data_IF_175109612615
#
_entry.id   IF_175109612615
#
_cell.length_a   1.000
_cell.length_b   1.000
_cell.length_c   1.000
_cell.angle_alpha   90.00
_cell.angle_beta   90.00
_cell.angle_gamma   90.00
#
_symmetry.space_group_name_H-M   'P 1'
#
loop_
_entity.id
_entity.type
_entity.pdbx_description
1 polymer ?
#
# COMPACT_ATOMS: atom_id res chain seq x y z
N UNK A 1 3.44 -14.04 3.27
CA UNK A 1 2.02 -13.65 2.68
C UNK A 1 2.61 -12.21 1.80
N UNK A 2 2.72 -11.88 0.85
CA UNK A 2 2.27 -10.56 0.24
C UNK A 2 1.34 -10.46 -0.39
N UNK A 3 0.89 -8.88 -0.07
CA UNK A 3 -0.08 -8.04 -1.16
C UNK A 3 0.29 -6.63 -1.01
N UNK A 4 -0.68 -6.27 -1.98
CA UNK A 4 -0.30 -4.51 -2.39
C UNK A 4 -1.92 -4.18 -1.50
N UNK A 5 -1.56 -2.79 -1.00
CA UNK A 5 -2.24 -2.27 -0.11
C UNK A 5 -2.46 -0.43 0.04
N UNK A 6 -3.39 -0.05 -0.03
CA UNK A 6 -3.99 1.29 -0.57
C UNK A 6 -5.08 1.44 0.75
N UNK A 7 -6.50 1.37 0.32
CA UNK A 7 -7.36 1.86 1.42
C UNK A 7 -7.62 0.17 2.23
N UNK A 8 -6.89 -1.01 1.86
CA UNK A 8 -6.70 -2.00 2.11
C UNK A 8 -7.56 -3.29 2.09
N UNK A 9 -8.74 -3.39 1.38
CA UNK A 9 -9.41 -4.61 1.82
C UNK A 9 -8.95 -5.56 0.89
N UNK A 10 -7.95 -5.83 0.29
CA UNK A 10 -7.43 -6.56 -0.64
C UNK A 10 -6.61 -7.37 0.24
N UNK A 11 -5.69 -6.52 0.91
CA UNK A 11 -4.67 -6.90 1.93
C UNK A 11 -4.96 -7.74 3.15
N UNK A 12 -6.14 -7.09 3.65
CA UNK A 12 -7.03 -7.35 4.77
C UNK A 12 -7.37 -9.19 4.78
N UNK A 13 -8.63 -9.11 2.79
CA UNK A 13 -8.51 -10.18 2.75
C UNK A 13 -7.55 -11.71 2.77
N UNK A 14 -6.17 -11.06 2.17
CA UNK A 14 -5.30 -11.92 2.39
C UNK A 14 -4.26 -12.29 3.58
N UNK A 15 -4.66 -11.38 4.20
CA UNK A 15 -3.78 -11.47 5.64
C UNK A 15 -5.09 -12.21 7.00
N UNK A 16 -6.12 -12.10 6.77
CA UNK A 16 -6.91 -12.64 7.27
C UNK A 16 -7.17 -13.71 8.53
N UNK A 17 -6.31 -14.49 7.75
CA UNK A 17 -6.19 -16.12 8.37
C UNK A 17 -5.08 -15.69 8.82
N UNK A 18 -3.70 -15.20 8.64
CA UNK A 18 -2.37 -15.33 9.39
C UNK A 18 -1.96 -14.21 10.27
N UNK A 19 -3.13 -13.45 10.73
CA UNK A 19 -3.12 -12.13 11.93
C UNK A 19 -2.51 -13.05 13.37
N UNK A 20 -2.70 -13.66 13.46
CA UNK A 20 -2.81 -14.73 14.69
C UNK A 20 -1.15 -15.78 14.43
N UNK A 21 -0.78 -15.86 12.94
CA UNK A 21 0.03 -16.55 13.06
C UNK A 21 1.72 -16.07 12.68
N UNK A 22 2.17 -16.10 13.92
CA UNK A 22 3.58 -15.52 14.30
C UNK A 22 4.67 -15.80 12.77
N UNK A 23 4.43 -17.64 12.57
CA UNK A 23 5.34 -18.57 11.75
C UNK A 23 4.65 -18.15 10.35
N UNK A 24 3.72 -16.79 9.84
CA UNK A 24 3.89 -16.28 8.44
C UNK A 24 4.40 -14.82 8.47
N UNK A 25 4.94 -14.48 7.85
CA UNK A 25 5.39 -13.03 7.43
C UNK A 25 4.17 -12.53 6.42
N UNK A 26 4.10 -11.84 6.92
CA UNK A 26 3.00 -10.67 6.32
C UNK A 26 4.10 -9.24 5.67
N UNK A 27 3.61 -8.98 4.58
CA UNK A 27 4.46 -7.90 3.69
C UNK A 27 3.28 -7.57 2.77
N UNK A 28 3.00 -5.80 3.27
CA UNK A 28 1.79 -5.19 2.89
C UNK A 28 3.06 -3.80 1.53
N UNK A 29 2.70 -3.86 0.38
CA UNK A 29 3.20 -3.39 -0.49
C UNK A 29 2.34 -2.24 -1.02
N UNK A 30 2.92 -0.44 -0.69
CA UNK A 30 2.35 0.07 -1.16
C UNK A 30 2.75 1.20 -2.48
N UNK A 31 2.12 1.68 -3.23
CA UNK A 31 2.53 2.50 -4.47
C UNK A 31 2.95 3.71 -3.75
N UNK A 32 4.27 3.58 -4.35
CA UNK A 32 5.20 5.06 -4.10
C UNK A 32 5.34 5.83 -5.02
N UNK A 33 4.30 5.75 -5.97
CA UNK A 33 4.66 6.43 -7.22
C UNK A 33 5.90 7.02 -7.74
N UNK A 34 6.19 8.02 -7.63
CA UNK A 34 7.91 8.73 -8.15
C UNK A 34 8.82 8.29 -7.24
N UNK A 35 8.06 8.08 -6.06
CA UNK A 35 9.43 7.83 -4.62
C UNK A 35 9.00 8.33 -3.33
N UNK A 36 9.19 7.68 -2.44
CA UNK A 36 8.39 8.74 -0.93
C UNK A 36 8.88 10.14 -0.94
N UNK A 37 10.28 10.57 -1.45
CA UNK A 37 10.50 11.87 -1.27
C UNK A 37 10.36 12.71 -2.94
N UNK A 38 9.55 12.52 -3.83
CA UNK A 38 8.75 13.15 -4.82
C UNK A 38 8.05 14.60 -4.75
N UNK A 39 7.17 14.02 -3.98
CA UNK A 39 5.81 14.68 -3.53
C UNK A 39 4.92 14.03 -4.53
N UNK A 40 4.74 12.86 -5.19
CA UNK A 40 3.95 12.46 -5.87
C UNK A 40 3.69 10.81 -5.55
N UNK A 41 3.33 10.37 -4.78
CA UNK A 41 3.55 9.38 -4.13
C UNK A 41 2.11 8.75 -3.33
N UNK A 42 1.28 7.42 -3.22
CA UNK A 42 0.45 6.98 -2.79
C UNK A 42 0.61 6.40 -1.20
N UNK A 43 2.24 6.31 -0.96
CA UNK A 43 2.47 5.41 0.12
C UNK A 43 1.89 5.92 1.60
N UNK A 44 0.99 5.65 2.03
CA UNK A 44 -0.12 6.02 3.30
C UNK A 44 0.61 5.78 4.61
N UNK A 45 1.11 4.56 4.40
CA UNK A 45 1.63 4.62 5.91
C UNK A 45 3.23 4.72 6.10
N UNK A 46 3.89 5.35 4.81
CA UNK A 46 4.97 5.71 5.25
C UNK A 46 4.80 7.27 5.84
N UNK A 47 4.08 7.97 4.72
CA UNK A 47 4.07 9.12 4.60
C UNK A 47 2.72 9.95 5.73
N UNK A 48 1.72 9.35 5.47
CA UNK A 48 0.66 9.78 5.98
C UNK A 48 0.80 10.18 7.66
N UNK A 49 -0.09 10.93 8.33
CA UNK A 49 -0.61 11.18 9.42
C UNK A 49 -1.39 10.65 9.93
N UNK A 50 -1.87 10.44 11.15
CA UNK A 50 -2.78 9.92 12.33
C UNK A 50 -3.87 11.00 11.84
N UNK A 51 -4.79 10.83 11.45
CA UNK A 51 -6.38 11.68 10.94
C UNK A 51 -7.38 10.58 11.09
N UNK A 52 -8.93 11.26 10.42
CA UNK A 52 -9.99 11.23 10.18
C UNK A 52 -10.42 10.92 9.19
N UNK A 53 -10.51 9.86 8.46
CA UNK A 53 -11.31 9.27 7.01
C UNK A 53 -12.47 8.73 7.27
N UNK A 54 -13.19 9.03 6.73
CA UNK A 54 -14.93 8.08 6.47
C UNK A 54 -15.23 7.54 7.36
N UNK A 55 -14.98 8.43 8.80
CA UNK A 55 -15.03 8.71 9.95
C UNK A 55 -14.22 7.25 10.88
N UNK A 56 -13.38 6.92 10.36
CA UNK A 56 -12.07 5.99 10.74
C UNK A 56 -11.16 7.39 11.61
N UNK A 57 -10.36 6.75 12.34
CA UNK A 57 -9.54 6.95 13.30
C UNK A 57 -8.19 6.31 12.31
N UNK A 58 -7.14 6.86 11.29
CA UNK A 58 -6.17 5.53 10.51
C UNK A 58 -5.18 6.97 10.57
N UNK A 59 -4.25 6.31 9.53
CA UNK A 59 -3.55 7.12 9.02
C UNK A 59 -4.07 7.57 7.20
N UNK A 60 -3.78 9.14 7.20
CA UNK A 60 -4.14 9.58 6.17
C UNK A 60 -2.96 10.47 5.63
N UNK A 61 -2.79 10.97 4.22
CA UNK A 61 -2.06 11.79 3.58
C UNK A 61 -2.39 12.74 3.78
N UNK A 62 -1.90 13.77 4.44
CA UNK A 62 -2.61 15.23 5.20
C UNK A 62 -1.56 16.24 5.16
N UNK A 63 -2.07 17.70 4.95
CA UNK A 63 -1.12 18.58 4.84
C UNK A 63 -1.23 19.00 6.43
N UNK A 64 -0.10 19.63 7.39
CA UNK A 64 -0.09 20.49 8.68
C UNK A 64 -1.72 21.07 9.01
N UNK A 65 -2.52 21.35 8.26
CA UNK A 65 -3.66 21.92 8.47
C UNK A 65 -4.82 20.77 8.02
N UNK A 66 -4.85 19.85 8.05
CA UNK A 66 -5.41 18.51 7.89
C UNK A 66 -6.37 18.19 6.66
N UNK A 67 -5.74 18.90 5.25
CA UNK A 67 -6.58 18.87 4.36
C UNK A 67 -5.61 17.44 3.86
N UNK A 68 -6.55 16.64 2.96
CA UNK A 68 -5.85 15.80 1.63
C UNK A 68 -4.82 16.32 0.59
N UNK A 69 -3.71 15.28 0.86
CA UNK A 69 -3.07 15.27 -0.13
C UNK A 69 -3.32 14.35 -1.32
N UNK A 70 -3.50 15.07 -2.49
CA UNK A 70 -3.37 14.25 -3.63
C UNK A 70 -2.46 13.06 -3.57
N UNK A 71 -2.88 11.77 -3.73
CA UNK A 71 -2.16 10.75 -3.72
C UNK A 71 -1.75 10.53 -5.59
N UNK A 72 -0.85 9.40 -5.49
CA UNK A 72 0.15 9.78 -6.74
C UNK A 72 0.52 8.28 -7.17
N UNK A 73 0.01 7.36 -8.20
CA UNK A 73 -0.12 6.23 -8.49
C UNK A 73 -0.50 5.66 -9.99
N UNK A 74 0.70 5.00 -10.67
CA UNK A 74 0.28 4.61 -11.80
C UNK A 74 -0.98 3.67 -11.83
N UNK A 75 -1.03 3.58 -10.86
CA UNK A 75 -1.98 2.32 -10.18
C UNK A 75 -3.48 2.96 -9.96
N UNK A 76 -4.50 2.73 -10.48
CA UNK A 76 -5.60 3.30 -10.23
C UNK A 76 -6.37 2.92 -8.89
N UNK A 77 -6.32 1.74 -8.39
CA UNK A 77 -6.74 1.23 -7.38
C UNK A 77 -5.67 1.17 -6.15
N UNK A 78 -4.66 1.68 -6.50
CA UNK A 78 -3.88 2.52 -5.36
C UNK A 78 -3.19 3.95 -4.85
N UNK A 79 -4.47 4.76 -5.26
CA UNK A 79 -4.14 6.29 -5.55
C UNK A 79 -5.06 6.40 -5.00
N UNK A 80 -5.47 5.90 -3.08
CA UNK A 80 -6.23 6.69 -2.20
C UNK A 80 -5.36 7.06 -1.25
N UNK A 81 -5.65 8.58 -0.27
CA UNK A 81 -5.22 8.85 0.69
C UNK A 81 -5.06 8.40 2.32
N UNK A 82 -6.24 7.10 2.07
CA UNK A 82 -6.36 6.70 3.72
C UNK A 82 -5.56 5.25 3.45
N UNK A 83 -5.45 4.22 4.65
CA UNK A 83 -5.50 3.47 4.49
C UNK A 83 -6.70 2.93 5.81
N UNK A 84 -7.00 1.45 5.76
CA UNK A 84 -7.37 0.77 6.62
C UNK A 84 -7.08 0.69 8.30
N UNK A 85 -7.99 1.24 9.36
CA UNK A 85 -7.20 0.94 10.65
C UNK A 85 -6.49 -0.46 11.06
N UNK A 86 -7.36 -1.18 10.44
CA UNK A 86 -6.50 -2.60 10.53
C UNK A 86 -5.14 -2.61 10.06
N UNK A 87 -4.56 -2.43 8.90
CA UNK A 87 -3.04 -2.01 8.28
C UNK A 87 -2.34 -1.14 8.86
N UNK A 88 -2.90 0.49 9.47
CA UNK A 88 -2.11 1.21 10.93
C UNK A 88 -1.58 0.53 11.34
N UNK A 89 -3.05 -0.07 11.92
CA UNK A 89 -2.50 -1.53 13.21
C UNK A 89 -1.49 -2.25 13.03
N UNK A 90 -1.12 -3.10 12.28
CA UNK A 90 -0.78 -3.85 12.06
C UNK A 90 0.94 -3.48 11.31
N UNK A 91 1.13 -2.06 11.03
CA UNK A 91 2.60 -1.58 10.51
C UNK A 91 3.31 -0.93 12.09
N UNK A 92 2.41 -0.79 13.07
CA UNK A 92 2.71 -0.31 13.98
C UNK A 92 3.00 -1.07 15.68
N UNK A 93 2.53 -1.92 15.12
CA UNK A 93 2.79 -3.37 15.89
C UNK A 93 3.80 -4.47 15.42
N UNK A 94 4.23 -3.68 14.04
CA UNK A 94 5.22 -4.33 13.41
C UNK A 94 4.81 -6.07 12.84
N UNK A 95 3.61 -6.32 13.14
CA UNK A 95 2.77 -7.89 12.80
C UNK A 95 3.21 -7.53 10.89
N UNK A 96 3.21 -6.83 10.48
CA UNK A 96 3.54 -6.86 8.61
C UNK A 96 4.59 -5.49 8.31
N UNK A 97 5.00 -5.90 7.46
CA UNK A 97 6.41 -5.34 6.76
C UNK A 97 5.65 -4.30 6.00
N UNK A 98 6.41 -3.02 5.86
CA UNK A 98 5.69 -2.25 4.80
C UNK A 98 6.99 -2.15 3.58
N UNK A 99 6.68 -2.52 2.46
CA UNK A 99 6.65 -1.69 1.22
C UNK A 99 6.65 -0.76 0.93
N UNK A 100 7.55 0.06 0.26
CA UNK A 100 6.99 1.34 -0.51
C UNK A 100 7.43 0.93 -2.01
N UNK A 101 7.26 0.50 -3.07
CA UNK A 101 7.00 -0.35 -4.28
C UNK A 101 6.83 1.38 -5.03
N UNK A 102 7.79 1.69 -6.07
CA UNK A 102 7.83 3.26 -7.30
C UNK A 102 7.02 2.20 -8.61
N UNK A 103 6.17 3.24 -9.15
CA UNK A 103 5.94 3.03 -10.46
C UNK A 103 6.99 2.31 -11.04
N UNK A 104 8.25 2.67 -11.51
CA UNK A 104 9.01 1.67 -12.12
C UNK A 104 9.42 0.30 -11.85
N UNK A 105 9.64 -0.08 -10.10
CA UNK A 105 9.43 -1.22 -10.11
C UNK A 105 8.53 -2.19 -10.26
N UNK A 106 7.06 -1.90 -10.39
CA UNK A 106 6.00 -2.09 -10.46
C UNK A 106 5.39 -2.78 -11.56
N UNK A 107 6.26 -1.78 -12.80
CA UNK A 107 6.22 -2.19 -14.46
C UNK A 107 7.18 -3.32 -15.01
N UNK A 108 8.43 -2.80 -13.98
CA UNK A 108 9.40 -3.67 -14.53
C UNK A 108 9.15 -5.34 -13.95
N UNK A 109 8.45 -5.69 -13.00
CA UNK A 109 7.51 -6.79 -11.94
C UNK A 109 6.95 -7.02 -13.17
N UNK A 110 5.71 -6.30 -13.51
CA UNK A 110 4.71 -6.44 -14.08
C UNK A 110 5.67 -7.37 -15.77
N UNK A 111 6.39 -6.76 -16.52
CA UNK A 111 6.94 -7.44 -17.86
C UNK A 111 7.75 -8.28 -17.45
N UNK A 112 8.58 -8.60 -16.52
CA UNK A 112 9.04 -9.61 -16.16
C UNK A 112 8.10 -10.88 -15.73
N UNK A 113 7.00 -10.26 -15.04
CA UNK A 113 6.18 -11.89 -15.02
C UNK A 113 5.65 -12.36 -16.00
N UNK A 114 4.87 -11.22 -16.90
CA UNK A 114 4.60 -11.49 -18.38
C UNK A 114 5.64 -12.36 -19.11
N UNK A 115 7.01 -11.68 -19.11
CA UNK A 115 7.68 -12.56 -20.27
C UNK A 115 8.05 -13.82 -19.85
N UNK A 116 8.31 -14.22 -18.44
CA UNK A 116 8.33 -15.44 -17.80
C UNK A 116 7.40 -16.69 -17.76
N UNK A 117 6.04 -16.22 -17.61
CA UNK A 117 5.13 -16.89 -17.18
C UNK A 117 3.81 -16.34 -17.86
N UNK A 118 3.88 -15.48 -18.83
CA UNK A 118 2.86 -15.42 -19.93
C UNK A 118 1.51 -14.82 -18.73
N UNK A 119 1.37 -13.83 -17.68
CA UNK A 119 0.47 -13.72 -16.92
C UNK A 119 0.62 -12.12 -17.39
N UNK A 120 -0.30 -11.60 -17.65
CA UNK A 120 -0.38 -10.30 -17.74
C UNK A 120 -1.36 -9.90 -16.32
N UNK A 121 -0.41 -8.97 -15.06
CA UNK A 121 -0.80 -8.34 -13.92
C UNK A 121 -1.94 -7.62 -14.27
N UNK A 122 -2.26 -6.89 -13.12
CA UNK A 122 -2.95 -5.83 -13.05
C UNK A 122 -1.71 -5.09 -12.35
N UNK A 123 -1.93 -3.76 -12.06
CA UNK A 123 -0.74 -2.74 -11.98
C UNK A 123 -0.66 -2.72 -10.36
N UNK A 124 -1.82 -3.29 -9.95
CA UNK A 124 -1.73 -2.59 -8.42
C UNK A 124 -1.21 -4.40 -8.11
N UNK A 125 -1.53 -5.37 -8.53
CA UNK A 125 -0.71 -6.98 -8.69
C UNK A 125 1.16 -6.70 -8.08
N UNK A 126 1.19 -5.74 -9.01
CA UNK A 126 2.64 -5.72 -10.01
C UNK A 126 3.86 -5.10 -8.69
N UNK A 127 3.15 -3.91 -7.77
CA UNK A 127 3.55 -3.94 -6.18
C UNK A 127 3.87 -5.14 -6.06
N UNK A 128 3.51 -6.18 -5.75
CA UNK A 128 3.32 -7.04 -4.37
C UNK A 128 4.13 -8.51 -5.07
#
# INVERSE_FOLDING_TARGET
>A
MIACVEGGSNAAGAFYHFLHSPEVGLIAAEAAGKGLGSGESAATIHLGKEGIIHGSRTLVMQTDDGQIVEPYSVSAGLDYPGVGPLHAFLAEEKRAEVLAVTDEEALNAAFCLTEMEGIIPALESAHA
#
